data_IF_950640220175
#
_entry.id   IF_950640220175
#
_cell.length_a   1.000
_cell.length_b   1.000
_cell.length_c   1.000
_cell.angle_alpha   90.00
_cell.angle_beta   90.00
_cell.angle_gamma   90.00
#
_symmetry.space_group_name_H-M   'P 1'
#
loop_
_entity.id
_entity.type
_entity.pdbx_description
1 polymer ?
#
# COMPACT_ATOMS: atom_id res chain seq x y z
N UNK A 1 -11.15 -9.59 -12.11
CA UNK A 1 -12.47 -9.22 -11.35
C UNK A 1 -13.65 -10.05 -11.31
N UNK A 2 -13.99 -10.52 -9.66
CA UNK A 2 -15.20 -11.80 -9.92
C UNK A 2 -16.14 -11.91 -10.68
N UNK A 3 -16.68 -12.50 -11.81
CA UNK A 3 -17.99 -12.48 -11.96
C UNK A 3 -19.15 -12.79 -10.86
N UNK A 4 -19.21 -12.38 -9.61
CA UNK A 4 -19.85 -12.16 -8.24
C UNK A 4 -20.41 -11.17 -8.49
N UNK A 5 -19.26 -10.10 -8.69
CA UNK A 5 -19.52 -8.61 -8.62
C UNK A 5 -20.49 -8.43 -9.32
N UNK A 6 -20.05 -8.70 -10.69
CA UNK A 6 -20.69 -8.50 -11.76
C UNK A 6 -22.66 -9.23 -11.79
N UNK A 7 -22.68 -10.11 -10.83
CA UNK A 7 -24.07 -10.82 -10.93
C UNK A 7 -24.59 -10.32 -9.87
N UNK A 8 -24.16 -9.40 -8.85
CA UNK A 8 -24.55 -8.85 -7.37
C UNK A 8 -25.17 -7.22 -8.19
N UNK A 9 -24.35 -6.59 -8.84
CA UNK A 9 -24.45 -5.17 -9.71
C UNK A 9 -25.64 -5.54 -10.22
N UNK A 10 -25.85 -6.56 -11.32
CA UNK A 10 -26.96 -6.96 -12.44
C UNK A 10 -28.08 -7.28 -11.59
N UNK A 11 -28.08 -7.97 -10.29
CA UNK A 11 -29.55 -8.35 -9.22
C UNK A 11 -29.39 -6.81 -8.98
N UNK A 12 -28.97 -6.09 -8.48
CA UNK A 12 -29.54 -4.80 -7.81
C UNK A 12 -30.17 -4.05 -8.67
N UNK A 13 -29.62 -4.28 -10.12
CA UNK A 13 -30.00 -3.19 -10.75
C UNK A 13 -31.43 -3.49 -11.25
N UNK A 14 -31.37 -4.60 -11.27
CA UNK A 14 -32.62 -5.55 -11.62
C UNK A 14 -33.87 -5.27 -10.37
N UNK A 15 -33.62 -5.65 -9.47
CA UNK A 15 -34.11 -5.09 -8.16
C UNK A 15 -34.55 -4.08 -7.97
N UNK A 16 -34.12 -2.83 -8.32
CA UNK A 16 -34.26 -1.76 -8.23
C UNK A 16 -35.60 -1.09 -8.88
N UNK A 17 -36.34 -1.93 -10.28
CA UNK A 17 -37.21 -1.83 -10.90
C UNK A 17 -38.76 -2.53 -10.29
N UNK A 18 -38.13 -3.28 -9.11
CA UNK A 18 -39.56 -3.68 -8.43
C UNK A 18 -39.42 -3.19 -6.84
N UNK A 19 -38.37 -1.65 -6.77
CA UNK A 19 -38.65 -1.57 -5.73
C UNK A 19 -37.67 -2.06 -4.41
N UNK A 20 -37.04 -3.32 -4.93
CA UNK A 20 -35.87 -3.84 -3.92
C UNK A 20 -35.22 -3.18 -3.40
N UNK A 21 -34.84 -3.59 -1.90
CA UNK A 21 -33.66 -3.17 -0.89
C UNK A 21 -32.12 -3.71 -1.87
N UNK A 22 -31.15 -2.93 -1.95
CA UNK A 22 -29.95 -3.22 -2.45
C UNK A 22 -29.23 -4.27 -1.71
N UNK A 23 -29.49 -5.80 -2.00
CA UNK A 23 -28.72 -6.66 -1.36
C UNK A 23 -27.05 -7.08 -2.11
N UNK A 24 -26.64 -7.79 -0.88
CA UNK A 24 -25.25 -8.10 -0.87
C UNK A 24 -25.29 -9.58 -0.98
N UNK A 25 -24.21 -10.48 -0.95
CA UNK A 25 -23.68 -11.94 -0.96
C UNK A 25 -23.32 -12.22 0.19
N UNK A 26 -24.32 -12.74 1.36
CA UNK A 26 -23.87 -13.08 2.58
C UNK A 26 -22.92 -14.45 2.46
N UNK A 27 -21.51 -14.28 2.87
CA UNK A 27 -20.70 -15.79 3.31
C UNK A 27 -21.05 -16.94 3.73
N UNK A 28 -21.94 -16.39 5.34
CA UNK A 28 -22.34 -17.31 6.30
C UNK A 28 -23.75 -17.95 5.59
N UNK A 29 -24.50 -17.07 4.60
CA UNK A 29 -25.84 -18.21 4.34
C UNK A 29 -25.00 -18.73 3.19
N UNK A 30 -24.16 -18.69 2.47
CA UNK A 30 -23.33 -19.29 1.38
C UNK A 30 -22.66 -20.55 2.05
N UNK A 31 -22.16 -20.44 3.24
CA UNK A 31 -21.14 -21.30 3.92
C UNK A 31 -21.96 -22.49 4.47
N UNK A 32 -23.59 -22.16 5.03
CA UNK A 32 -24.84 -22.86 5.61
C UNK A 32 -24.93 -23.75 4.26
N UNK A 33 -25.38 -22.84 3.29
CA UNK A 33 -25.90 -23.61 1.95
C UNK A 33 -24.93 -24.82 1.02
N UNK A 34 -23.87 -24.37 1.32
CA UNK A 34 -22.44 -25.60 1.14
C UNK A 34 -22.41 -26.83 1.90
N UNK A 35 -21.99 -26.22 2.77
CA UNK A 35 -22.21 -27.24 4.02
C UNK A 35 -23.88 -28.36 4.34
N UNK A 36 -24.49 -27.67 3.87
CA UNK A 36 -25.61 -28.73 3.71
C UNK A 36 -25.68 -29.27 2.31
N UNK A 37 -24.49 -29.58 1.83
CA UNK A 37 -24.38 -29.87 0.81
C UNK A 37 -24.68 -29.72 -0.78
N UNK A 38 -25.09 -28.49 -0.97
CA UNK A 38 -25.44 -27.53 -2.52
C UNK A 38 -24.18 -27.49 -3.35
N UNK A 39 -24.08 -28.18 -4.19
CA UNK A 39 -22.93 -28.14 -5.67
C UNK A 39 -22.96 -27.45 -6.63
N UNK A 40 -24.23 -26.95 -6.69
CA UNK A 40 -24.67 -25.64 -7.68
C UNK A 40 -25.07 -24.63 -7.26
N UNK A 41 -24.89 -23.43 -8.15
CA UNK A 41 -25.33 -22.44 -7.86
C UNK A 41 -26.87 -22.07 -8.25
N UNK A 42 -27.58 -23.26 -8.44
CA UNK A 42 -29.34 -23.16 -8.57
C UNK A 42 -29.65 -23.55 -7.48
N UNK A 43 -29.18 -23.90 -6.27
CA UNK A 43 -29.74 -24.25 -4.82
C UNK A 43 -29.88 -22.58 -3.95
N UNK A 44 -28.90 -21.76 -4.35
CA UNK A 44 -29.42 -19.92 -4.62
C UNK A 44 -30.71 -19.65 -5.32
N UNK A 45 -31.04 -20.09 -5.75
CA UNK A 45 -32.58 -19.97 -6.94
C UNK A 45 -33.41 -20.33 -6.29
N UNK A 46 -33.24 -21.57 -5.79
CA UNK A 46 -34.05 -22.76 -5.37
C UNK A 46 -34.91 -22.21 -3.97
N UNK A 47 -33.63 -21.83 -3.07
CA UNK A 47 -33.93 -21.05 -1.75
C UNK A 47 -34.52 -20.01 -1.72
N UNK A 48 -34.54 -18.90 -3.38
CA UNK A 48 -35.28 -17.55 -3.08
C UNK A 48 -36.39 -18.01 -3.36
N UNK A 49 -36.51 -18.80 -4.69
CA UNK A 49 -38.32 -19.13 -4.80
C UNK A 49 -38.80 -19.69 -3.88
N UNK A 50 -38.26 -20.85 -3.06
CA UNK A 50 -38.94 -21.05 -1.64
C UNK A 50 -39.04 -20.01 -0.61
N UNK A 51 -38.45 -18.89 -0.08
CA UNK A 51 -38.80 -17.86 0.55
C UNK A 51 -39.89 -16.98 -0.01
N UNK A 52 -40.31 -17.01 -1.47
CA UNK A 52 -41.12 -16.52 -2.33
C UNK A 52 -42.41 -16.31 -1.70
N UNK A 53 -42.23 -18.14 -2.02
CA UNK A 53 -43.32 -18.87 -1.95
C UNK A 53 -44.12 -18.89 -0.25
N UNK A 54 -43.09 -19.17 0.57
CA UNK A 54 -43.40 -19.06 2.20
C UNK A 54 -44.04 -17.52 2.30
N UNK A 55 -43.29 -16.26 1.49
CA UNK A 55 -43.87 -14.82 2.34
C UNK A 55 -45.03 -14.75 1.45
N UNK A 56 -45.34 -15.27 -0.28
CA UNK A 56 -46.53 -15.11 -0.61
C UNK A 56 -47.88 -16.18 0.43
N UNK A 57 -47.67 -17.35 0.61
CA UNK A 57 -48.47 -17.91 1.68
C UNK A 57 -48.49 -17.94 2.84
N UNK A 58 -47.83 -17.30 3.70
CA UNK A 58 -47.85 -17.00 5.26
C UNK A 58 -47.04 -15.77 5.68
N UNK A 59 -47.37 -14.62 4.68
CA UNK A 59 -47.14 -13.48 4.50
C UNK A 59 -47.80 -12.56 5.82
N UNK A 60 -49.16 -12.97 6.07
CA UNK A 60 -50.18 -12.56 7.17
C UNK A 60 -49.80 -13.32 8.27
N UNK A 61 -48.94 -14.41 8.60
CA UNK A 61 -48.85 -15.28 9.49
C UNK A 61 -47.37 -14.29 10.27
N UNK A 62 -46.55 -13.67 9.63
CA UNK A 62 -45.32 -12.91 10.08
C UNK A 62 -45.63 -12.05 11.10
N UNK A 63 -46.82 -11.62 10.92
CA UNK A 63 -47.57 -10.97 11.97
C UNK A 63 -47.61 -11.30 13.56
N UNK A 64 -47.87 -12.58 13.12
CA UNK A 64 -47.99 -13.27 14.31
C UNK A 64 -46.75 -13.66 15.09
N UNK A 65 -45.57 -12.94 14.50
CA UNK A 65 -44.06 -13.27 15.38
C UNK A 65 -44.40 -12.40 16.44
N UNK A 66 -44.15 -13.03 17.65
CA UNK A 66 -43.58 -11.57 18.95
C UNK A 66 -42.59 -11.20 18.71
N UNK A 67 -42.79 -9.90 18.63
CA UNK A 67 -41.16 -8.86 18.70
C UNK A 67 -40.68 -9.58 19.49
N UNK A 68 -40.38 -10.03 21.00
CA UNK A 68 -39.71 -10.33 21.93
C UNK A 68 -38.92 -11.33 21.14
N UNK A 69 -39.54 -12.43 20.68
CA UNK A 69 -38.54 -13.77 19.91
C UNK A 69 -37.76 -12.85 19.20
N UNK A 70 -37.90 -12.13 17.85
CA UNK A 70 -36.96 -10.96 17.24
C UNK A 70 -36.24 -10.84 17.59
N UNK A 71 -36.05 -9.81 18.88
CA UNK A 71 -35.22 -9.59 19.65
C UNK A 71 -34.49 -9.97 20.32
N UNK A 72 -34.76 -11.58 20.44
CA UNK A 72 -34.30 -12.68 21.47
C UNK A 72 -33.01 -13.40 20.38
N UNK A 73 -33.32 -13.41 19.29
CA UNK A 73 -32.75 -14.08 17.90
C UNK A 73 -31.83 -13.36 17.63
N UNK A 74 -32.06 -11.83 17.75
CA UNK A 74 -30.98 -10.72 17.52
C UNK A 74 -29.78 -10.26 18.63
N UNK A 75 -30.19 -10.62 19.84
CA UNK A 75 -28.89 -10.96 20.65
C UNK A 75 -28.27 -12.13 20.49
N UNK A 76 -28.88 -13.38 20.35
CA UNK A 76 -27.86 -14.10 20.09
C UNK A 76 -26.73 -14.02 19.07
N UNK A 77 -27.71 -13.63 17.84
CA UNK A 77 -26.95 -13.57 16.52
C UNK A 77 -25.76 -12.40 17.03
N UNK A 78 -25.95 -11.66 17.82
CA UNK A 78 -25.13 -9.88 18.00
C UNK A 78 -24.03 -10.86 19.04
N UNK A 79 -24.24 -11.79 20.13
CA UNK A 79 -23.54 -12.19 21.01
C UNK A 79 -22.19 -12.95 20.04
N UNK A 80 -22.96 -14.01 19.55
CA UNK A 80 -22.27 -15.08 18.45
C UNK A 80 -21.22 -14.19 17.54
N UNK A 81 -21.69 -12.91 17.01
CA UNK A 81 -20.42 -12.24 15.94
C UNK A 81 -19.82 -11.46 17.02
N UNK A 82 -20.06 -11.02 18.20
CA UNK A 82 -19.03 -10.07 19.38
C UNK A 82 -18.39 -11.34 19.34
N UNK A 83 -18.57 -12.30 19.78
CA UNK A 83 -17.57 -13.97 20.35
C UNK A 83 -16.39 -13.92 19.53
N UNK A 84 -16.49 -14.23 18.22
CA UNK A 84 -16.16 -14.58 16.85
C UNK A 84 -15.06 -13.49 16.44
N UNK A 85 -15.88 -12.11 16.22
CA UNK A 85 -15.04 -10.81 15.93
C UNK A 85 -13.88 -10.55 17.13
N UNK A 86 -14.48 -10.61 18.33
CA UNK A 86 -13.78 -9.78 19.67
C UNK A 86 -12.45 -10.77 19.57
N UNK A 87 -12.40 -12.02 19.11
CA UNK A 87 -10.89 -12.54 19.13
C UNK A 87 -9.97 -12.42 17.81
N UNK A 88 -10.32 -11.52 16.99
CA UNK A 88 -9.68 -11.19 15.68
C UNK A 88 -8.98 -9.55 16.45
N UNK A 89 -10.23 -8.87 17.11
CA UNK A 89 -10.03 -7.73 17.52
C UNK A 89 -8.78 -7.96 18.65
N UNK A 90 -8.88 -8.91 19.42
CA UNK A 90 -7.68 -9.31 20.16
C UNK A 90 -6.10 -9.03 19.40
N UNK A 91 -6.60 -9.69 18.53
CA UNK A 91 -5.29 -10.74 17.60
C UNK A 91 -4.61 -9.11 16.96
N UNK A 92 -5.29 -8.11 16.38
CA UNK A 92 -5.02 -6.87 15.89
C UNK A 92 -4.44 -5.73 17.10
N UNK A 93 -5.09 -5.87 18.07
CA UNK A 93 -4.55 -5.04 19.63
C UNK A 93 -3.00 -5.64 19.65
N UNK A 94 -2.91 -7.10 19.58
CA UNK A 94 -1.80 -7.63 19.82
C UNK A 94 0.10 -7.43 18.57
N UNK A 95 -1.20 -7.15 17.13
CA UNK A 95 -0.12 -6.78 16.01
C UNK A 95 -0.01 -5.57 15.29
N UNK A 96 -1.06 -4.56 15.74
CA UNK A 96 -1.22 -3.45 15.70
C UNK A 96 -2.02 -2.51 16.19
N UNK A 97 -1.20 -1.21 17.14
CA UNK A 97 -2.23 -0.62 18.02
C UNK A 97 -3.18 0.28 17.38
N UNK A 98 -2.10 0.78 15.86
CA UNK A 98 -2.80 1.39 15.08
C UNK A 98 -4.02 1.08 14.21
N UNK A 99 -4.33 -0.27 13.56
CA UNK A 99 -5.13 -1.00 12.95
C UNK A 99 -6.61 -0.94 14.14
N UNK A 100 -5.70 -1.37 15.38
CA UNK A 100 -6.80 -1.34 16.54
C UNK A 100 -7.72 -0.44 17.36
N UNK A 101 -7.04 0.92 16.82
CA UNK A 101 -7.84 2.08 16.98
C UNK A 101 -8.18 2.79 15.87
N UNK A 102 -8.27 2.24 14.94
CA UNK A 102 -9.35 2.44 13.95
C UNK A 102 -10.33 1.60 13.82
N UNK A 103 -10.67 0.58 14.30
CA UNK A 103 -11.75 -0.75 14.25
C UNK A 103 -12.18 -0.23 15.03
N UNK A 104 -11.91 0.46 16.75
CA UNK A 104 -12.91 1.14 17.77
C UNK A 104 -13.61 1.71 17.52
N UNK A 105 -12.50 3.47 16.87
CA UNK A 105 -13.40 4.30 16.03
C UNK A 105 -14.67 4.13 15.39
N UNK A 106 -14.18 2.98 14.52
CA UNK A 106 -15.45 2.55 13.84
C UNK A 106 -16.77 2.32 14.22
N UNK A 107 -16.49 1.19 15.06
CA UNK A 107 -17.36 0.80 15.91
C UNK A 107 -18.31 1.91 17.20
N UNK A 108 -17.54 2.71 17.73
CA UNK A 108 -18.02 4.26 18.37
C UNK A 108 -18.73 4.88 17.03
N UNK A 109 -17.96 5.10 16.03
CA UNK A 109 -19.07 5.69 14.74
C UNK A 109 -20.31 4.98 14.62
N UNK A 110 -20.19 3.91 14.43
CA UNK A 110 -21.59 2.83 13.91
C UNK A 110 -22.66 2.91 14.84
N UNK A 111 -22.30 2.90 16.10
CA UNK A 111 -23.00 2.96 17.48
C UNK A 111 -23.70 4.43 17.70
N UNK A 112 -22.65 5.30 17.37
CA UNK A 112 -23.14 6.82 17.92
C UNK A 112 -23.97 7.22 16.94
N UNK A 113 -23.78 6.86 15.86
CA UNK A 113 -24.41 7.39 14.60
C UNK A 113 -25.60 6.34 13.99
N UNK A 114 -24.77 6.22 12.61
CA UNK A 114 -25.29 5.32 11.89
C UNK A 114 -23.89 4.33 11.24
N UNK A 115 -24.55 3.26 10.61
CA UNK A 115 -23.83 2.19 9.79
C UNK A 115 -23.11 3.14 8.76
N UNK A 116 -23.64 4.24 7.93
CA UNK A 116 -22.96 4.71 7.40
C UNK A 116 -21.93 5.45 6.85
N UNK A 117 -22.19 6.24 8.26
CA UNK A 117 -21.06 6.96 9.21
C UNK A 117 -19.89 6.27 9.35
N UNK A 118 -20.06 5.12 9.81
CA UNK A 118 -19.18 3.91 10.18
C UNK A 118 -18.22 3.59 9.44
N UNK A 119 -19.14 3.43 8.06
CA UNK A 119 -18.57 2.80 6.93
C UNK A 119 -17.54 3.95 6.21
N UNK A 120 -17.86 5.03 5.78
CA UNK A 120 -17.28 6.28 5.31
C UNK A 120 -16.12 6.91 6.19
N UNK A 121 -16.81 6.72 7.83
CA UNK A 121 -15.03 7.25 8.51
C UNK A 121 -14.52 6.21 8.86
N UNK A 122 -14.57 5.24 9.01
CA UNK A 122 -13.58 3.87 8.84
C UNK A 122 -12.63 3.62 8.07
N UNK A 123 -13.55 3.90 6.18
CA UNK A 123 -12.61 4.12 5.28
C UNK A 123 -11.29 5.43 5.22
N UNK A 124 -11.73 6.21 5.81
CA UNK A 124 -10.99 7.39 5.37
C UNK A 124 -9.60 7.44 6.88
N UNK A 125 -10.00 6.72 7.91
CA UNK A 125 -9.60 6.62 9.18
C UNK A 125 -8.26 5.68 8.42
N UNK A 126 -8.54 4.27 7.57
CA UNK A 126 -7.85 3.46 7.19
C UNK A 126 -6.88 3.68 5.89
N UNK A 127 -7.22 4.86 5.14
CA UNK A 127 -6.77 5.91 3.94
C UNK A 127 -5.62 6.83 4.97
N UNK A 128 -6.07 7.27 5.91
CA UNK A 128 -5.08 8.10 6.37
C UNK A 128 -4.26 7.15 7.19
N UNK A 129 -3.99 6.41 7.79
CA UNK A 129 -3.63 5.31 8.39
C UNK A 129 -2.32 4.42 7.27
N UNK A 130 -2.98 3.81 6.16
CA UNK A 130 -1.86 3.55 5.54
C UNK A 130 -1.58 4.56 4.51
N UNK A 131 -1.43 5.45 4.47
CA UNK A 131 -0.44 7.01 4.07
C UNK A 131 0.74 7.02 5.20
N UNK A 132 0.45 7.34 6.31
CA UNK A 132 1.09 7.46 7.64
C UNK A 132 2.48 6.17 7.33
N UNK A 133 1.65 4.65 7.62
CA UNK A 133 2.46 3.70 7.51
C UNK A 133 3.25 3.43 5.85
N UNK A 134 2.96 3.97 5.30
CA UNK A 134 3.60 3.67 3.97
C UNK A 134 4.26 4.94 3.64
N UNK A 135 4.90 5.78 4.54
CA UNK A 135 6.01 6.88 4.86
C UNK A 135 6.60 6.45 5.90
N UNK A 136 6.54 5.66 6.57
CA UNK A 136 7.64 5.25 7.82
C UNK A 136 8.22 3.99 7.13
N UNK A 137 8.28 2.97 6.14
CA UNK A 137 8.69 2.06 4.69
C UNK A 137 9.76 2.53 4.44
N UNK A 138 9.97 3.68 3.93
CA UNK A 138 11.53 4.14 3.48
C UNK A 138 12.66 3.79 4.40
N UNK A 139 13.84 3.28 4.28
CA UNK A 139 15.12 3.71 4.54
C UNK A 139 15.99 3.37 3.73
N UNK A 140 17.58 4.15 4.43
CA UNK A 140 18.41 4.28 3.34
C UNK A 140 19.78 4.35 4.25
N UNK A 141 20.46 3.64 3.25
CA UNK A 141 21.57 2.85 3.67
C UNK A 141 22.66 3.66 3.05
N UNK A 142 23.92 3.32 3.85
CA UNK A 142 25.83 3.63 2.79
C UNK A 142 25.96 2.65 2.55
N UNK A 143 26.10 2.33 1.53
CA UNK A 143 26.93 1.00 1.66
C UNK A 143 28.73 1.08 1.14
N UNK A 144 29.29 0.30 2.03
CA UNK A 144 30.55 0.74 1.94
C UNK A 144 31.57 -0.63 1.38
N UNK A 145 32.30 -0.80 0.34
CA UNK A 145 33.01 -1.85 0.03
C UNK A 145 33.72 -2.19 1.07
N UNK A 146 33.36 -3.30 1.72
CA UNK A 146 34.75 -4.05 2.48
C UNK A 146 36.22 -4.44 1.85
N UNK A 147 37.52 -5.26 2.49
CA UNK A 147 38.63 -5.03 1.93
C UNK A 147 38.09 -7.08 1.22
N UNK A 148 37.16 -7.39 1.47
CA UNK A 148 36.05 -8.48 1.24
C UNK A 148 35.70 -8.87 -0.14
N UNK A 149 35.76 -7.32 -0.34
CA UNK A 149 34.88 -6.59 -1.77
C UNK A 149 33.82 -7.00 -1.69
N UNK A 150 33.13 -7.35 -0.68
CA UNK A 150 31.49 -7.38 -0.36
C UNK A 150 30.71 -6.00 0.24
N UNK A 151 29.77 -5.50 -0.28
CA UNK A 151 28.75 -4.57 -0.11
C UNK A 151 28.42 -4.92 1.56
N UNK A 152 29.21 -3.68 2.66
CA UNK A 152 28.26 -4.22 3.99
C UNK A 152 27.23 -2.47 4.38
N UNK A 153 26.37 -2.85 4.73
CA UNK A 153 25.59 -1.73 5.01
C UNK A 153 25.76 -0.79 6.35
N UNK A 154 25.77 0.54 6.39
CA UNK A 154 25.99 1.15 7.60
C UNK A 154 24.79 2.31 7.44
N UNK A 155 24.79 3.25 8.45
CA UNK A 155 23.66 4.17 8.71
C UNK A 155 24.30 5.35 7.73
N UNK A 156 23.30 5.75 6.81
CA UNK A 156 23.38 7.05 6.41
C UNK A 156 24.23 8.53 6.72
N UNK A 157 24.94 8.87 6.39
CA UNK A 157 25.46 9.86 6.64
C UNK A 157 25.15 11.01 7.05
N UNK A 158 25.52 12.03 8.08
CA UNK A 158 24.69 13.36 7.92
C UNK A 158 25.03 14.47 7.12
N UNK A 159 26.25 14.41 6.46
CA UNK A 159 26.36 15.07 5.83
C UNK A 159 27.72 14.28 4.37
N UNK A 160 27.38 14.33 2.62
CA UNK A 160 28.12 14.57 2.00
C UNK A 160 29.82 14.73 2.11
N UNK A 161 30.78 13.63 2.49
CA UNK A 161 31.84 14.48 2.62
C UNK A 161 33.03 14.39 0.99
N UNK A 162 33.35 15.66 1.38
CA UNK A 162 33.64 16.42 0.47
C UNK A 162 35.42 15.29 -0.68
N UNK A 163 34.80 15.22 -1.55
CA UNK A 163 36.30 14.97 -2.69
C UNK A 163 36.13 13.33 -2.39
N UNK A 164 35.21 12.66 -2.23
CA UNK A 164 34.71 11.45 -1.53
C UNK A 164 33.22 10.63 -2.89
N UNK A 165 33.52 9.70 -2.61
CA UNK A 165 32.39 8.86 -3.31
C UNK A 165 31.24 8.08 -2.19
N UNK A 166 30.00 8.64 -1.99
CA UNK A 166 29.21 8.25 -0.91
C UNK A 166 28.08 7.18 -1.74
N UNK A 167 28.22 5.77 -1.47
CA UNK A 167 26.96 4.94 -2.16
C UNK A 167 26.28 5.04 -1.36
N UNK A 168 24.69 5.39 -2.09
CA UNK A 168 23.31 4.70 -1.01
C UNK A 168 22.53 3.88 -1.42
N UNK A 169 21.74 3.17 -0.81
CA UNK A 169 20.62 2.26 -1.53
C UNK A 169 19.58 2.70 -0.24
N UNK A 170 18.41 3.05 -1.05
CA UNK A 170 17.14 3.16 -1.30
C UNK A 170 16.55 2.02 -1.22
N UNK A 171 15.55 1.86 -0.23
CA UNK A 171 14.56 0.96 -0.24
C UNK A 171 13.25 1.21 0.39
N UNK A 172 12.03 0.95 -0.47
CA UNK A 172 10.89 1.06 0.07
C UNK A 172 10.25 2.26 -1.09
N UNK A 173 9.00 2.15 -1.38
CA UNK A 173 8.18 2.79 -2.28
C UNK A 173 8.36 4.50 -2.31
N UNK A 174 8.90 5.36 -3.50
CA UNK A 174 8.96 6.49 -2.94
C UNK A 174 7.44 7.08 -3.84
N UNK A 175 7.18 7.49 -3.09
CA UNK A 175 5.54 7.95 -2.98
C UNK A 175 5.75 9.05 -2.43
N UNK A 176 4.59 9.92 -2.96
CA UNK A 176 4.24 11.19 -1.81
C UNK A 176 4.15 11.54 -0.93
N UNK A 177 3.56 10.14 -0.15
CA UNK A 177 3.45 10.18 1.26
C UNK A 177 5.27 9.79 2.02
N UNK A 178 6.30 9.27 1.31
CA UNK A 178 7.27 8.50 1.81
C UNK A 178 8.56 9.96 1.29
N UNK A 179 7.87 11.07 0.08
CA UNK A 179 9.23 12.00 -0.10
C UNK A 179 9.57 12.78 1.20
N UNK A 180 8.41 13.32 2.31
CA UNK A 180 8.84 13.63 3.37
C UNK A 180 10.29 13.48 4.36
N UNK A 181 9.73 11.77 4.84
CA UNK A 181 10.70 11.25 5.20
C UNK A 181 11.89 10.46 4.58
N UNK A 182 12.01 10.72 3.11
CA UNK A 182 12.96 11.00 1.98
C UNK A 182 13.99 11.81 2.43
N UNK A 183 12.91 13.07 2.47
CA UNK A 183 14.48 14.09 2.63
C UNK A 183 15.07 14.22 3.72
N UNK A 184 14.27 13.62 5.21
CA UNK A 184 15.28 13.84 6.45
C UNK A 184 16.55 12.57 6.40
N UNK A 185 16.40 11.24 5.09
CA UNK A 185 17.32 10.28 5.35
C UNK A 185 18.48 10.38 4.52
N UNK A 186 18.62 11.69 3.39
CA UNK A 186 19.27 11.91 2.91
C UNK A 186 20.90 12.91 3.63
N UNK A 187 21.71 12.43 3.27
CA UNK A 187 23.18 13.50 3.52
C UNK A 187 22.71 14.96 2.92
N UNK A 188 23.06 15.99 3.61
CA UNK A 188 22.88 17.43 3.84
C UNK A 188 24.29 17.44 2.69
N UNK A 189 24.01 17.87 1.34
CA UNK A 189 24.85 18.35 0.15
C UNK A 189 26.11 19.12 0.67
N UNK A 190 25.39 20.15 1.60
CA UNK A 190 26.14 21.40 1.61
C UNK A 190 27.56 21.29 2.15
N UNK A 191 28.35 21.93 1.39
CA UNK A 191 29.90 21.77 1.52
C UNK A 191 30.74 20.28 0.98
N UNK A 192 30.12 19.64 0.15
CA UNK A 192 30.27 18.39 -0.44
C UNK A 192 31.05 18.78 -1.75
N UNK A 193 32.02 19.63 -1.49
CA UNK A 193 32.50 20.18 -2.75
C UNK A 193 33.36 19.08 -3.28
N UNK A 194 33.34 18.47 -4.62
CA UNK A 194 34.08 17.41 -5.50
C UNK A 194 33.19 15.95 -5.38
N UNK A 195 32.66 15.93 -4.23
CA UNK A 195 31.75 14.50 -3.91
C UNK A 195 31.02 14.13 -4.99
N UNK A 196 31.00 13.01 -5.00
CA UNK A 196 30.23 11.96 -5.89
C UNK A 196 28.85 10.98 -5.00
N UNK A 197 28.16 11.47 -5.57
CA UNK A 197 26.76 10.20 -4.90
C UNK A 197 26.51 9.25 -5.79
N UNK A 198 26.40 7.99 -5.30
CA UNK A 198 26.03 6.81 -6.04
C UNK A 198 24.66 6.68 -5.97
N UNK A 199 23.82 6.31 -6.35
CA UNK A 199 22.00 6.06 -5.66
C UNK A 199 21.56 4.90 -6.51
N UNK A 200 21.90 3.28 -5.43
CA UNK A 200 21.20 2.44 -6.01
C UNK A 200 19.87 3.04 -5.60
N UNK A 201 18.88 2.68 -6.81
CA UNK A 201 17.83 2.37 -7.60
C UNK A 201 16.70 1.37 -7.24
N UNK A 202 17.37 0.17 -6.84
CA UNK A 202 16.66 -1.12 -7.22
C UNK A 202 15.55 -1.12 -6.82
N UNK A 203 14.44 -1.27 -7.47
CA UNK A 203 12.80 -1.62 -7.62
C UNK A 203 12.63 0.20 -7.28
N UNK A 204 13.01 0.96 -7.91
CA UNK A 204 12.37 2.16 -7.47
C UNK A 204 11.53 2.97 -8.78
N UNK A 205 10.40 3.51 -8.36
CA UNK A 205 9.52 4.64 -9.35
C UNK A 205 9.36 5.59 -8.53
N UNK A 206 9.14 7.00 -9.92
CA UNK A 206 8.71 8.10 -9.55
C UNK A 206 7.22 8.28 -9.79
N UNK A 207 6.53 7.64 -9.03
CA UNK A 207 4.94 7.63 -8.63
C UNK A 207 4.18 9.06 -8.50
N UNK A 208 4.90 9.92 -8.09
CA UNK A 208 3.93 11.25 -8.30
C UNK A 208 5.45 12.62 -8.40
N UNK A 209 4.24 13.49 -8.85
CA UNK A 209 5.15 14.80 -9.13
C UNK A 209 5.88 14.97 -8.27
N UNK A 210 5.72 14.84 -7.13
CA UNK A 210 6.38 15.26 -5.65
C UNK A 210 7.69 14.80 -5.61
N UNK A 211 7.89 13.41 -6.12
CA UNK A 211 9.06 12.90 -5.87
C UNK A 211 9.73 13.50 -7.38
N UNK A 212 10.05 13.82 -8.40
CA UNK A 212 10.25 14.75 -9.39
C UNK A 212 10.22 15.99 -8.80
N UNK A 213 9.70 16.86 -7.98
CA UNK A 213 10.09 18.20 -7.69
C UNK A 213 11.56 17.61 -6.89
N UNK A 214 11.09 16.92 -5.87
CA UNK A 214 11.86 16.82 -4.94
C UNK A 214 13.64 16.39 -5.50
N UNK A 215 13.55 14.99 -6.22
CA UNK A 215 15.21 15.14 -7.25
C UNK A 215 15.07 16.26 -7.86
N UNK A 216 14.62 16.76 -8.61
CA UNK A 216 14.91 17.76 -9.13
C UNK A 216 15.75 19.28 -7.91
N UNK A 217 14.96 19.00 -7.20
CA UNK A 217 15.45 20.39 -6.18
C UNK A 217 17.45 19.76 -5.23
N UNK A 218 17.06 18.67 -5.31
CA UNK A 218 18.13 17.46 -4.80
C UNK A 218 19.47 17.84 -5.59
N UNK A 219 18.94 17.66 -7.15
CA UNK A 219 19.87 17.45 -8.17
C UNK A 219 20.48 19.20 -8.01
N UNK A 220 19.79 19.91 -7.63
CA UNK A 220 20.20 21.65 -8.43
C UNK A 220 20.91 21.66 -6.30
N UNK A 221 20.85 21.53 -5.82
CA UNK A 221 21.70 21.29 -4.07
C UNK A 221 22.81 20.58 -4.57
N UNK A 222 22.97 19.43 -5.00
CA UNK A 222 24.27 18.81 -5.30
C UNK A 222 25.05 20.20 -5.84
N UNK A 223 24.32 20.22 -7.46
CA UNK A 223 25.63 20.82 -8.61
C UNK A 223 25.80 22.49 -7.89
N UNK A 224 25.05 22.89 -6.64
CA UNK A 224 25.78 24.37 -5.99
C UNK A 224 26.74 23.99 -5.88
N UNK A 225 26.35 22.54 -4.74
CA UNK A 225 27.82 22.07 -4.08
C UNK A 225 28.80 21.77 -5.14
N UNK A 226 28.80 21.53 -6.33
CA UNK A 226 29.67 21.03 -7.12
C UNK A 226 29.98 19.44 -6.84
N UNK A 227 28.53 18.86 -7.05
CA UNK A 227 28.78 17.71 -6.44
C UNK A 227 28.19 16.75 -7.63
N UNK A 228 27.98 15.48 -7.90
CA UNK A 228 27.82 14.73 -9.04
C UNK A 228 26.64 13.80 -8.28
N UNK A 229 25.66 13.25 -8.66
CA UNK A 229 24.83 12.24 -8.88
C UNK A 229 25.04 11.27 -9.87
N UNK A 230 25.03 9.67 -9.09
CA UNK A 230 24.94 8.81 -10.60
C UNK A 230 24.09 8.16 -9.85
N UNK A 231 23.09 7.53 -10.51
CA UNK A 231 21.59 6.56 -10.27
C UNK A 231 22.35 5.10 -11.11
N UNK A 232 22.54 4.19 -10.36
CA UNK A 232 22.67 2.82 -10.30
C UNK A 232 21.35 1.93 -10.19
N UNK A 233 21.60 0.66 -10.95
CA UNK A 233 20.57 0.08 -11.18
C UNK A 233 19.20 0.34 -11.33
N UNK A 234 18.98 1.19 -12.80
CA UNK A 234 18.06 2.14 -13.05
C UNK A 234 16.77 0.90 -13.52
N UNK A 235 15.52 0.68 -13.00
CA UNK A 235 14.86 -0.35 -13.79
C UNK A 235 14.04 0.26 -14.78
N UNK A 236 13.09 -0.20 -15.72
CA UNK A 236 12.83 0.24 -16.69
C UNK A 236 11.81 0.79 -16.86
N UNK A 237 10.96 0.71 -15.45
CA UNK A 237 9.60 1.92 -14.52
C UNK A 237 10.12 3.04 -14.43
N UNK A 238 11.82 3.05 -13.37
CA UNK A 238 12.30 4.23 -13.07
C UNK A 238 12.59 5.10 -14.51
N UNK A 239 13.05 4.24 -15.50
CA UNK A 239 13.91 5.34 -16.70
C UNK A 239 13.22 5.97 -17.64
N UNK A 240 11.33 4.89 -17.74
CA UNK A 240 10.48 5.73 -18.58
C UNK A 240 9.90 6.56 -17.71
N UNK A 241 10.34 7.20 -16.36
CA UNK A 241 9.89 8.01 -15.61
C UNK A 241 10.62 9.03 -15.53
N UNK A 242 11.46 9.05 -15.54
CA UNK A 242 13.38 9.94 -15.50
C UNK A 242 13.17 10.84 -17.13
N UNK A 243 12.58 9.99 -18.26
CA UNK A 243 12.79 10.59 -19.63
C UNK A 243 11.20 11.52 -20.04
N UNK A 244 10.49 10.97 -19.04
CA UNK A 244 9.03 11.84 -19.23
C UNK A 244 8.94 13.20 -18.23
N UNK A 245 9.63 12.93 -17.11
CA UNK A 245 9.91 13.83 -16.67
C UNK A 245 10.86 14.96 -16.64
N UNK A 246 12.09 14.54 -18.21
CA UNK A 246 12.96 15.12 -18.25
C UNK A 246 14.30 15.06 -17.42
N UNK A 247 14.18 14.71 -16.54
CA UNK A 247 15.13 14.64 -15.09
C UNK A 247 16.77 13.67 -16.07
N UNK A 248 16.30 13.29 -17.40
CA UNK A 248 17.86 12.32 -17.66
C UNK A 248 18.68 13.32 -18.38
N UNK A 249 17.79 14.70 -19.45
CA UNK A 249 18.88 15.75 -20.03
C UNK A 249 19.40 16.58 -18.42
N UNK A 250 18.79 16.83 -17.29
CA UNK A 250 19.61 17.02 -16.04
C UNK A 250 20.42 16.74 -15.60
N UNK A 251 19.94 15.13 -15.12
CA UNK A 251 21.19 14.17 -15.00
C UNK A 251 22.41 13.77 -16.29
N UNK A 252 22.39 13.80 -16.88
CA UNK A 252 23.07 13.59 -17.96
C UNK A 252 22.99 12.19 -18.26
N UNK A 253 23.18 11.54 -19.54
CA UNK A 253 22.57 9.58 -19.82
C UNK A 253 23.89 9.19 -19.54
N UNK A 254 24.97 9.37 -19.30
CA UNK A 254 26.29 8.96 -18.60
C UNK A 254 26.13 8.69 -17.40
N UNK A 255 25.55 9.40 -16.09
CA UNK A 255 25.31 8.92 -15.40
C UNK A 255 24.01 8.16 -14.81
N UNK A 256 23.69 7.54 -15.63
CA UNK A 256 22.46 6.47 -15.66
C UNK A 256 22.94 4.89 -15.90
N UNK A 257 23.04 4.40 -15.03
CA UNK A 257 23.86 3.10 -14.87
C UNK A 257 22.16 1.95 -15.44
N UNK A 258 21.65 1.54 -16.15
CA UNK A 258 20.28 0.86 -15.75
C UNK A 258 20.95 -0.60 -15.35
N UNK A 259 19.41 -1.13 -14.74
CA UNK A 259 19.73 -2.26 -13.92
C UNK A 259 20.05 -3.53 -14.74
N UNK A 260 21.00 -4.61 -14.17
CA UNK A 260 20.96 -5.97 -14.91
C UNK A 260 20.67 -7.21 -14.13
N UNK A 261 20.22 -8.26 -14.94
CA UNK A 261 20.01 -9.68 -14.32
C UNK A 261 21.00 -9.67 -13.27
N UNK A 262 21.93 -9.20 -13.65
CA UNK A 262 23.58 -9.85 -11.96
C UNK A 262 23.10 -8.46 -11.32
N UNK A 263 22.95 -9.15 -10.35
CA UNK A 263 22.49 -8.52 -8.60
C UNK A 263 23.92 -7.06 -8.99
N UNK A 264 23.79 -6.27 -8.40
CA UNK A 264 25.03 -5.22 -8.31
C UNK A 264 25.95 -5.33 -9.44
N UNK A 265 25.31 -5.67 -10.44
CA UNK A 265 26.46 -5.22 -11.45
C UNK A 265 26.39 -3.76 -12.21
N UNK A 266 25.38 -3.03 -12.27
CA UNK A 266 24.89 -1.65 -12.53
C UNK A 266 25.66 -0.83 -11.67
N UNK A 267 25.70 -1.34 -10.27
CA UNK A 267 26.09 -0.28 -9.09
C UNK A 267 27.99 -0.61 -8.79
N UNK A 268 28.25 -1.84 -9.19
CA UNK A 268 29.85 -2.22 -9.44
C UNK A 268 30.58 -1.35 -10.61
N UNK A 269 29.67 -1.23 -11.52
CA UNK A 269 29.89 -0.42 -13.11
C UNK A 269 30.00 0.94 -12.45
N UNK A 270 28.98 1.62 -12.15
CA UNK A 270 29.02 2.98 -11.52
C UNK A 270 29.99 3.35 -10.57
N UNK A 271 30.60 2.80 -9.83
CA UNK A 271 31.64 2.68 -8.70
C UNK A 271 32.77 2.80 -9.15
N UNK A 272 32.96 2.02 -10.32
CA UNK A 272 34.29 2.12 -11.16
C UNK A 272 34.53 3.16 -11.87
N UNK A 273 33.54 3.09 -12.50
CA UNK A 273 33.17 4.23 -13.50
C UNK A 273 34.11 5.94 -12.59
N UNK A 274 33.70 5.91 -11.35
CA UNK A 274 33.95 6.99 -10.41
C UNK A 274 35.39 6.96 -9.83
N UNK A 275 35.63 5.87 -9.81
CA UNK A 275 37.57 5.54 -9.22
C UNK A 275 38.52 5.90 -10.30
N UNK A 276 39.68 6.76 -9.79
CA UNK A 276 40.46 7.27 -10.74
C UNK A 276 41.42 6.49 -10.77
N UNK A 277 41.36 6.06 -12.60
CA UNK A 277 42.33 5.01 -13.45
C UNK A 277 43.53 4.97 -12.65
N UNK A 278 43.49 4.35 -12.15
CA UNK A 278 45.31 4.15 -11.11
C UNK A 278 45.72 3.56 -12.68
N UNK A 279 46.30 4.38 -13.23
CA UNK A 279 47.26 4.33 -14.23
C UNK A 279 48.43 3.40 -14.07
N UNK A 280 48.65 2.48 -14.59
CA UNK A 280 49.57 1.36 -14.69
C UNK A 280 51.09 2.23 -15.47
#
# INVERSE_FOLDING_TARGET
>A
MSKDFLGQGLGNLAGSFFQAMPAGGSLSRTGINASGGAQTRMSGVFSGLLLALVLVLFGSSAELIPLAGLAALLIVIGVEIMLKEGRVLMRAWKTSRYNTFIAVATIILGVSHDLTVAIFGGVILSLIAFAVNASDRVTCFELERASDGNWVERPTPEALPPNETTILEIRGPLNFASVYSFSELFPDPKGAHGATLILSCQDQELQSLTSVDWVENFLSELSAAEARLILAEVGPALLADLEKSGLVEKLGAHNIFPASDVKLASLNAAYAAVQPHDAE
#
